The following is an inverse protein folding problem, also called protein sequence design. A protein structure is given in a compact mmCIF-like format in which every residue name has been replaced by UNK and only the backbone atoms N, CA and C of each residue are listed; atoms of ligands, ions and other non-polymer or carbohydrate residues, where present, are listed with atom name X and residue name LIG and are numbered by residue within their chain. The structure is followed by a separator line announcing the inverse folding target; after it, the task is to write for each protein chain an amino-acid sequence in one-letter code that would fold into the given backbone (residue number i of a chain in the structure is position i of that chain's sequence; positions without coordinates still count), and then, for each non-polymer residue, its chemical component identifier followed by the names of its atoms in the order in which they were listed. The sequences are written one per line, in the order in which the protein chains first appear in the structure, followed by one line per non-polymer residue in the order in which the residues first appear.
data_IF_625200503628
#
_entry.id   IF_625200503628
#
_cell.length_a   1.000
_cell.length_b   1.000
_cell.length_c   1.000
_cell.angle_alpha   90.00
_cell.angle_beta   90.00
_cell.angle_gamma   90.00
#
_symmetry.space_group_name_H-M   'P 1'
#
loop_
_entity.id
_entity.type
_entity.pdbx_description
1 polymer ?
#
# COMPACT_ATOMS: atom_id res chain seq x y z
N UNK A 1 -14.09 -1.49 8.62
CA UNK A 1 -13.32 -0.02 8.52
C UNK A 1 -11.97 -0.28 8.96
N UNK A 2 -11.13 0.10 8.25
CA UNK A 2 -9.98 0.25 7.93
C UNK A 2 -8.70 0.85 8.72
N UNK A 3 -9.98 1.47 9.79
CA UNK A 3 -9.35 2.54 10.42
C UNK A 3 -8.92 2.85 11.69
N UNK A 4 -8.30 1.86 12.13
CA UNK A 4 -8.22 0.88 13.59
C UNK A 4 -6.19 0.57 13.88
N UNK A 5 -5.95 1.64 15.50
CA UNK A 5 -4.79 1.63 16.34
C UNK A 5 -4.14 0.65 15.91
N UNK A 6 -4.00 -0.66 14.96
CA UNK A 6 -3.23 -1.78 14.50
C UNK A 6 -2.04 -1.68 13.79
N UNK A 7 -0.91 -1.93 14.52
CA UNK A 7 0.54 -1.65 14.05
C UNK A 7 0.60 -2.59 12.67
N UNK A 8 1.50 -2.53 11.85
CA UNK A 8 1.58 -3.13 10.61
C UNK A 8 2.16 -4.99 10.42
N UNK A 9 3.33 -4.74 11.33
CA UNK A 9 3.70 -6.53 11.71
C UNK A 9 2.66 -6.97 12.52
N UNK A 10 1.53 -6.34 13.25
CA UNK A 10 0.97 -7.54 13.75
C UNK A 10 -0.38 -8.13 12.47
N UNK A 11 -0.66 -6.75 11.86
CA UNK A 11 -1.45 -7.48 10.61
C UNK A 11 -0.74 -8.15 9.45
N UNK A 12 0.56 -8.19 9.62
CA UNK A 12 1.28 -8.69 8.46
C UNK A 12 1.36 -10.49 9.42
N UNK A 13 1.73 -10.51 10.95
CA UNK A 13 1.67 -11.67 11.43
C UNK A 13 0.40 -12.59 11.18
N UNK A 14 -0.81 -11.63 11.77
CA UNK A 14 -1.97 -12.60 12.02
C UNK A 14 -2.62 -12.88 10.29
N UNK A 15 -1.89 -12.00 9.28
CA UNK A 15 -2.04 -12.91 7.80
C UNK A 15 -1.78 -13.93 7.31
N UNK A 16 0.15 -14.09 8.06
CA UNK A 16 0.52 -15.05 8.11
C UNK A 16 0.28 -16.07 8.56
N UNK A 17 -0.09 -16.28 10.14
CA UNK A 17 -0.69 -17.12 10.78
C UNK A 17 -2.00 -17.59 10.01
N UNK A 18 -2.75 -16.46 9.36
CA UNK A 18 -4.26 -17.43 8.88
C UNK A 18 -4.05 -18.08 7.70
N UNK A 19 -3.15 -17.64 6.53
CA UNK A 19 -2.50 -18.11 5.61
C UNK A 19 -2.44 -19.66 5.88
N UNK A 20 -0.96 -19.54 6.45
CA UNK A 20 -0.48 -20.92 7.36
C UNK A 20 -1.56 -21.92 7.37
N UNK A 21 -2.68 -21.75 7.96
CA UNK A 21 -3.71 -22.51 8.60
C UNK A 21 -4.65 -22.73 7.57
N UNK A 22 -4.80 -21.66 6.95
CA UNK A 22 -5.72 -22.04 5.49
C UNK A 22 -5.24 -23.23 4.17
N UNK A 23 -3.90 -23.17 3.79
CA UNK A 23 -3.26 -23.70 3.24
C UNK A 23 -3.02 -25.07 4.19
N UNK A 24 -3.46 -25.65 4.95
CA UNK A 24 -2.75 -26.85 5.71
C UNK A 24 -4.31 -27.70 6.26
N UNK A 25 -5.14 -26.43 6.74
CA UNK A 25 -6.57 -27.15 7.43
C UNK A 25 -8.00 -25.92 6.73
N UNK A 26 -7.75 -25.81 5.34
CA UNK A 26 -9.22 -24.74 4.83
C UNK A 26 -9.30 -23.61 5.65
N UNK A 27 -9.07 -23.65 7.30
CA UNK A 27 -9.19 -22.04 8.18
C UNK A 27 -8.88 -22.51 9.12
N UNK A 28 -8.83 -21.30 9.89
CA UNK A 28 -8.84 -20.92 11.53
C UNK A 28 -9.81 -20.64 12.13
N UNK A 29 -10.37 -21.44 12.68
CA UNK A 29 -11.14 -20.72 13.75
C UNK A 29 -10.51 -19.50 15.16
N UNK A 30 -11.53 -18.54 15.22
CA UNK A 30 -11.32 -17.25 15.93
C UNK A 30 -10.96 -17.39 17.52
N UNK A 31 -11.29 -18.93 17.90
CA UNK A 31 -10.67 -19.00 19.60
C UNK A 31 -9.13 -19.57 19.17
N UNK A 32 -8.92 -20.15 18.02
CA UNK A 32 -7.24 -20.31 18.38
C UNK A 32 -6.31 -18.65 18.02
N UNK A 33 -7.05 -18.57 16.64
CA UNK A 33 -6.45 -17.14 16.62
C UNK A 33 -6.06 -16.32 17.78
N UNK A 34 -7.06 -16.22 18.85
CA UNK A 34 -6.76 -15.63 20.07
C UNK A 34 -6.05 -16.90 21.24
N UNK A 35 -6.18 -17.68 20.95
CA UNK A 35 -5.32 -18.37 22.11
C UNK A 35 -3.78 -18.37 21.70
N UNK A 36 -3.58 -17.96 20.47
CA UNK A 36 -2.12 -17.83 19.61
C UNK A 36 -1.23 -16.26 19.75
N UNK A 37 -2.07 -15.68 19.75
CA UNK A 37 -1.86 -14.15 20.15
C UNK A 37 -2.02 -13.33 21.43
N UNK A 38 -3.15 -14.19 22.07
CA UNK A 38 -2.88 -13.57 23.43
C UNK A 38 -2.87 -15.13 25.07
N UNK A 39 -1.88 -14.36 25.28
CA UNK A 39 -1.15 -15.31 26.36
C UNK A 39 -2.75 -15.50 27.55
N UNK A 40 -3.22 -16.69 28.14
CA UNK A 40 -4.40 -16.48 28.61
C UNK A 40 -5.98 -15.81 28.10
N UNK A 41 -5.45 -16.06 26.97
CA UNK A 41 -7.12 -15.83 25.97
C UNK A 41 -8.25 -16.44 27.01
N UNK A 42 -8.41 -17.49 27.90
CA UNK A 42 -9.60 -17.62 28.86
C UNK A 42 -9.84 -17.36 30.02
N UNK A 43 -9.31 -15.85 30.14
CA UNK A 43 -8.45 -14.99 31.53
C UNK A 43 -8.96 -13.59 30.90
N UNK A 44 -8.51 -13.23 29.72
CA UNK A 44 -8.50 -12.16 29.44
C UNK A 44 -9.91 -11.27 29.13
N UNK A 45 -9.78 -10.30 30.06
CA UNK A 45 -10.41 -9.26 29.71
C UNK A 45 -10.94 -8.77 27.99
N UNK A 46 -12.04 -8.49 27.76
CA UNK A 46 -12.59 -7.81 26.99
C UNK A 46 -11.78 -6.95 25.94
N UNK A 47 -10.90 -6.07 26.56
CA UNK A 47 -9.76 -5.00 26.57
C UNK A 47 -8.43 -5.42 25.53
N UNK A 48 -7.78 -6.87 25.94
CA UNK A 48 -6.78 -7.72 25.75
C UNK A 48 -6.59 -8.05 24.74
N UNK A 49 -8.23 -8.80 23.59
CA UNK A 49 -8.50 -8.94 22.01
C UNK A 49 -8.53 -7.95 21.23
N UNK A 50 -8.59 -6.87 21.63
CA UNK A 50 -9.55 -5.60 21.02
C UNK A 50 -8.32 -5.38 19.44
N UNK A 51 -7.22 -5.54 19.79
CA UNK A 51 -6.09 -4.92 18.69
C UNK A 51 -6.33 -6.46 17.74
N UNK A 52 -6.31 -7.56 18.11
CA UNK A 52 -6.89 -8.35 17.58
C UNK A 52 -8.03 -8.67 16.61
N UNK A 53 -9.61 -8.47 17.51
CA UNK A 53 -10.58 -7.87 16.50
C UNK A 53 -10.20 -7.11 15.43
N UNK A 54 -9.93 -5.82 15.86
CA UNK A 54 -9.09 -4.68 15.06
C UNK A 54 -8.30 -5.09 13.52
N UNK A 55 -7.49 -6.05 13.73
CA UNK A 55 -6.55 -6.50 12.66
C UNK A 55 -7.54 -7.76 12.14
N UNK A 56 -8.37 -8.28 12.60
CA UNK A 56 -8.96 -8.92 11.97
C UNK A 56 -10.10 -8.73 10.98
N UNK A 57 -10.49 -7.34 11.42
CA UNK A 57 -11.69 -6.21 10.86
C UNK A 57 -11.21 -5.96 9.70
N UNK A 58 -9.59 -5.33 9.81
CA UNK A 58 -8.95 -5.05 9.13
C UNK A 58 -8.85 -6.07 7.23
N UNK A 59 -8.04 -6.87 8.06
CA UNK A 59 -7.27 -7.82 7.17
C UNK A 59 -8.93 -8.47 5.97
N UNK A 60 -9.54 -8.30 6.79
CA UNK A 60 -11.03 -8.81 5.75
C UNK A 60 -11.98 -7.64 5.27
N UNK A 61 -11.42 -6.54 5.87
CA UNK A 61 -11.88 -5.03 5.08
C UNK A 61 -10.67 -4.60 3.47
N UNK A 62 -9.98 -5.33 3.79
CA UNK A 62 -8.78 -5.35 2.89
C UNK A 62 -9.25 -6.55 2.10
N UNK A 63 -10.03 -7.17 2.00
CA UNK A 63 -10.41 -9.01 1.10
C UNK A 63 -9.36 -9.65 1.04
N UNK A 64 -7.96 -8.97 2.67
CA UNK A 64 -7.04 -10.30 2.28
C UNK A 64 -7.86 -11.98 2.77
N UNK A 65 -8.53 -11.89 3.88
CA UNK A 65 -9.32 -12.89 4.37
C UNK A 65 -10.86 -12.60 4.24
N UNK A 66 -11.70 -13.91 4.51
CA UNK A 66 -12.71 -14.30 4.67
C UNK A 66 -13.21 -14.82 5.81
N UNK A 67 -14.77 -14.93 6.02
CA UNK A 67 -15.08 -15.63 7.32
C UNK A 67 -15.33 -14.51 8.48
N UNK A 68 -16.19 -15.23 9.41
CA UNK A 68 -16.52 -14.59 10.56
C UNK A 68 -15.64 -15.15 12.03
N UNK A 69 -16.46 -16.59 11.95
CA UNK A 69 -15.54 -16.78 13.36
C UNK A 69 -14.48 -17.96 12.72
N UNK A 70 -14.75 -18.69 11.36
CA UNK A 70 -13.22 -18.98 10.66
C UNK A 70 -12.76 -18.93 9.59
N UNK A 71 -11.63 -18.03 9.76
CA UNK A 71 -11.22 -17.14 9.01
C UNK A 71 -10.26 -17.80 7.54
N UNK A 72 -10.11 -17.51 6.64
CA UNK A 72 -9.51 -18.55 5.86
C UNK A 72 -9.01 -17.10 4.87
N UNK A 73 -7.62 -17.38 3.81
CA UNK A 73 -7.44 -16.42 2.93
C UNK A 73 -8.16 -16.50 1.78
N UNK A 74 -8.69 -15.20 1.17
CA UNK A 74 -9.02 -14.91 0.40
C UNK A 74 -8.44 -15.52 -1.31
N UNK A 75 -8.94 -16.46 -1.90
CA UNK A 75 -8.21 -17.19 -3.03
C UNK A 75 -7.51 -15.94 -3.75
N UNK A 76 -6.29 -16.15 -4.03
CA UNK A 76 -5.46 -15.03 -5.18
C UNK A 76 -5.89 -14.98 -6.48
N UNK A 77 -5.89 -13.63 -7.20
CA UNK A 77 -6.85 -13.88 -8.21
C UNK A 77 -5.79 -14.35 -9.57
N UNK A 78 -3.99 -14.36 -9.18
CA UNK A 78 -3.17 -15.02 -10.07
C UNK A 78 -2.05 -15.02 -9.36
N UNK A 79 -0.79 -16.33 -10.01
CA UNK A 79 0.04 -16.44 -9.42
C UNK A 79 1.00 -15.62 -8.88
N UNK A 80 0.99 -14.19 -9.36
CA UNK A 80 1.88 -12.85 -8.88
C UNK A 80 1.73 -12.66 -7.28
N UNK A 81 0.18 -12.64 -7.28
CA UNK A 81 -0.61 -12.04 -6.01
C UNK A 81 0.21 -13.37 -4.65
N UNK A 82 -0.06 -14.67 -4.63
CA UNK A 82 1.03 -15.52 -4.00
C UNK A 82 2.56 -15.54 -3.44
N UNK A 83 2.88 -14.47 -4.47
CA UNK A 83 4.13 -14.60 -4.07
C UNK A 83 4.91 -13.10 -3.95
N UNK A 84 3.89 -12.33 -3.73
CA UNK A 84 3.34 -10.88 -3.39
C UNK A 84 4.25 -10.81 -1.99
N UNK A 85 5.57 -9.57 -1.06
CA UNK A 85 5.81 -9.79 0.13
C UNK A 85 4.13 -8.72 0.31
N UNK A 86 3.83 -9.34 1.97
CA UNK A 86 2.62 -8.56 2.34
C UNK A 86 2.49 -7.01 2.15
N UNK A 87 3.13 -6.24 2.32
CA UNK A 87 3.32 -4.75 1.92
C UNK A 87 2.98 -4.84 0.38
N UNK A 88 3.51 -5.00 -0.62
CA UNK A 88 2.93 -5.20 -2.10
C UNK A 88 1.41 -5.65 -2.03
N UNK A 89 1.52 -6.86 -1.63
CA UNK A 89 -0.09 -7.31 -1.75
C UNK A 89 -1.59 -6.43 -1.08
N UNK A 90 -1.51 -5.52 0.26
CA UNK A 90 -1.41 -4.92 0.49
C UNK A 90 -2.16 -3.56 -0.17
N UNK A 91 -1.04 -3.18 -0.76
CA UNK A 91 -0.78 -1.65 -1.60
C UNK A 91 -1.92 -2.22 -2.94
N UNK A 92 -1.61 -3.09 -3.59
CA UNK A 92 -2.65 -3.69 -4.82
C UNK A 92 -4.04 -3.61 -4.03
N UNK A 93 -4.55 -4.61 -2.76
CA UNK A 93 -5.66 -4.32 -2.87
C UNK A 93 -6.72 -3.03 -2.29
N UNK A 94 -5.72 -1.94 -1.94
CA UNK A 94 -6.23 -0.85 -1.58
C UNK A 94 -6.28 0.16 -2.78
N UNK A 95 -5.17 0.04 -4.15
CA UNK A 95 -5.68 0.14 -5.52
C UNK A 95 -7.00 -0.63 -6.12
N UNK A 96 -7.05 -1.69 -6.04
CA UNK A 96 -8.15 -2.55 -6.39
C UNK A 96 -9.52 -1.96 -5.49
N UNK A 97 -9.72 -1.66 -4.27
CA UNK A 97 -10.37 -1.49 -3.88
C UNK A 97 -10.88 0.35 -4.40
N UNK A 98 -10.12 1.43 -4.32
CA UNK A 98 -10.18 2.59 -5.50
C UNK A 98 -10.80 2.30 -6.62
N UNK A 99 -10.72 1.75 -7.30
CA UNK A 99 -11.03 1.34 -8.78
C UNK A 99 -12.64 1.00 -8.63
N UNK A 100 -12.85 -0.13 -7.89
CA UNK A 100 -13.82 -0.04 -7.92
C UNK A 100 -14.95 0.49 -7.45
N UNK A 101 -15.00 1.18 -6.34
CA UNK A 101 -15.51 1.95 -5.73
C UNK A 101 -15.60 3.27 -5.73
N UNK A 102 -15.18 3.88 -6.89
CA UNK A 102 -14.85 5.47 -7.13
C UNK A 102 -15.80 6.36 -6.45
N UNK A 103 -17.27 5.98 -5.73
CA UNK A 103 -18.34 6.96 -5.10
C UNK A 103 -18.36 6.02 -3.41
N UNK A 104 -17.72 4.98 -3.49
CA UNK A 104 -18.19 4.69 -2.29
C UNK A 104 -17.67 5.06 -1.06
N UNK A 105 -17.94 6.15 0.07
CA UNK A 105 -17.27 6.33 1.06
C UNK A 105 -17.30 5.42 2.47
N UNK A 106 -15.81 4.62 2.23
CA UNK A 106 -15.51 3.45 2.72
C UNK A 106 -14.21 4.33 3.38
N UNK A 107 -13.83 4.52 4.58
CA UNK A 107 -13.27 4.80 5.34
C UNK A 107 -11.48 4.56 4.54
N UNK A 108 -11.58 3.01 4.37
CA UNK A 108 -11.04 2.39 3.60
C UNK A 108 -9.97 3.06 2.26
N UNK A 109 -10.58 3.87 1.82
CA UNK A 109 -10.56 4.67 0.52
C UNK A 109 -9.18 5.47 1.22
N UNK A 110 -9.52 6.00 2.14
CA UNK A 110 -8.19 7.17 2.14
C UNK A 110 -6.82 6.82 2.52
N UNK A 111 -6.32 5.53 2.69
CA UNK A 111 -5.18 5.38 2.47
C UNK A 111 -4.81 5.91 1.52
N UNK A 112 -4.94 5.06 0.02
CA UNK A 112 -4.31 6.22 -0.84
C UNK A 112 -4.43 7.25 -1.51
N UNK A 113 -5.68 7.62 -1.03
CA UNK A 113 -5.93 8.70 -1.60
C UNK A 113 -5.62 9.99 -0.88
N UNK A 114 -5.14 9.54 0.52
CA UNK A 114 -4.35 10.75 1.25
C UNK A 114 -3.28 10.79 0.45
N UNK A 115 -2.49 9.22 0.51
CA UNK A 115 -1.15 9.38 -0.29
C UNK A 115 -1.40 10.38 -1.86
N UNK A 116 -2.51 9.70 -2.76
CA UNK A 116 -2.44 10.51 -3.94
C UNK A 116 -2.50 12.34 -3.69
N UNK A 117 -3.65 12.25 -3.62
CA UNK A 117 -3.87 13.99 -2.94
C UNK A 117 -3.08 14.72 -2.55
N UNK A 118 -2.10 14.16 -1.45
CA UNK A 118 -1.34 15.22 -0.36
C UNK A 118 0.08 15.11 -1.08
N UNK A 119 0.46 13.83 -1.51
CA UNK A 119 1.54 13.37 -2.15
C UNK A 119 1.62 13.72 -3.98
N UNK A 120 1.43 12.73 -4.20
CA UNK A 120 1.75 12.70 -6.02
C UNK A 120 1.53 13.53 -6.73
N UNK A 121 -0.16 13.91 -6.55
CA UNK A 121 -1.06 15.07 -7.94
C UNK A 121 0.02 16.10 -7.37
N UNK A 122 0.10 17.07 -6.31
CA UNK A 122 1.05 18.13 -6.31
C UNK A 122 2.02 18.21 -6.59
N UNK A 123 2.66 16.79 -6.13
CA UNK A 123 4.24 16.93 -6.70
C UNK A 123 5.18 16.72 -5.81
N UNK A 124 4.69 16.75 -4.36
CA UNK A 124 5.21 17.02 -3.71
C UNK A 124 6.05 15.69 -2.01
N UNK A 125 6.85 15.98 -1.53
CA UNK A 125 7.44 14.93 -0.96
C UNK A 125 7.25 14.97 0.46
N UNK A 126 7.15 16.27 1.13
CA UNK A 126 6.57 16.82 2.88
C UNK A 126 5.28 17.13 3.04
N UNK A 127 4.88 17.04 3.56
CA UNK A 127 3.68 17.93 4.10
C UNK A 127 3.87 18.00 5.94
N UNK A 128 4.10 18.73 6.33
CA UNK A 128 4.35 18.96 7.90
C UNK A 128 3.40 19.08 9.02
N UNK A 129 2.16 19.72 8.48
CA UNK A 129 0.50 19.00 9.36
C UNK A 129 -0.16 18.47 8.41
N UNK A 130 -0.26 17.05 8.42
CA UNK A 130 -0.53 16.00 7.46
C UNK A 130 -2.08 15.72 8.27
N UNK A 131 -2.49 15.98 8.91
CA UNK A 131 -3.89 16.03 9.84
C UNK A 131 -4.82 18.01 9.38
N UNK A 132 -3.96 18.98 9.35
CA UNK A 132 -4.68 20.02 8.85
C UNK A 132 -4.89 19.88 7.17
N UNK A 133 -3.82 19.19 5.98
CA UNK A 133 -4.11 19.02 4.70
C UNK A 133 -4.81 18.18 4.60
N UNK A 134 -4.99 16.78 5.31
CA UNK A 134 -5.65 15.72 5.27
C UNK A 134 -7.42 16.69 5.13
N UNK A 135 -7.85 17.30 6.03
CA UNK A 135 -8.84 18.00 6.39
C UNK A 135 -9.38 18.94 5.48
N UNK A 136 -8.37 19.77 4.64
CA UNK A 136 -8.73 20.18 3.58
C UNK A 136 -9.09 20.16 2.07
N UNK A 137 -9.12 18.39 2.19
CA UNK A 137 -9.28 17.54 0.95
C UNK A 137 -11.05 17.40 1.22
N UNK A 138 -11.44 17.70 -0.32
CA UNK A 138 -13.14 17.51 -0.22
C UNK A 138 -13.86 16.10 0.40
N UNK A 139 -13.20 14.64 0.41
CA UNK A 139 -13.11 13.55 0.74
C UNK A 139 -13.45 13.40 2.29
N UNK A 140 -12.02 14.62 2.79
CA UNK A 140 -12.17 14.43 4.05
C UNK A 140 -13.62 15.16 4.98
N UNK A 141 -13.98 16.39 4.25
CA UNK A 141 -15.04 17.44 4.71
C UNK A 141 -16.30 16.34 4.33
N UNK A 142 -16.86 15.68 3.25
CA UNK A 142 -18.06 14.97 2.94
C UNK A 142 -18.16 13.73 4.36
N UNK A 143 -17.06 13.54 4.93
CA UNK A 143 -16.53 12.29 5.97
C UNK A 143 -17.48 13.20 7.23
N UNK A 144 -17.08 14.74 8.01
CA UNK A 144 -17.17 15.16 8.80
C UNK A 144 -15.82 15.12 9.42
N UNK A 145 -14.38 14.96 8.82
CA UNK A 145 -13.51 15.29 8.95
C UNK A 145 -12.29 13.96 9.30
N UNK A 146 -11.62 14.04 9.74
CA UNK A 146 -10.52 12.94 9.64
C UNK A 146 -9.63 13.33 11.15
N UNK A 147 -9.60 12.24 12.19
CA UNK A 147 -9.37 12.80 13.42
C UNK A 147 -7.78 12.68 13.51
N UNK A 148 -7.15 13.20 14.35
CA UNK A 148 -5.43 12.91 14.67
C UNK A 148 -5.12 11.58 14.40
N UNK A 149 -5.71 10.74 15.71
CA UNK A 149 -5.82 9.68 15.79
C UNK A 149 -5.61 8.59 14.74
N UNK A 150 -6.79 8.61 13.64
CA UNK A 150 -6.43 8.06 12.47
C UNK A 150 -5.51 8.62 11.62
N UNK A 151 -5.02 10.23 11.30
CA UNK A 151 -3.84 10.41 10.59
C UNK A 151 -2.22 9.66 10.87
N UNK A 152 -2.59 9.60 12.41
CA UNK A 152 -1.15 8.87 12.92
C UNK A 152 -1.54 7.69 12.98
N UNK A 153 -2.19 6.59 12.85
CA UNK A 153 -2.07 5.31 12.35
C UNK A 153 -2.08 5.35 10.66
N UNK A 154 -2.75 5.83 10.27
CA UNK A 154 -2.57 6.10 8.57
C UNK A 154 -0.94 5.85 8.20
N UNK A 155 -0.24 7.36 9.06
CA UNK A 155 1.50 7.74 9.27
C UNK A 155 2.27 6.25 9.47
N UNK A 156 1.42 5.22 10.09
CA UNK A 156 2.29 3.70 10.86
C UNK A 156 2.31 2.95 9.77
N UNK A 157 0.83 2.99 9.08
CA UNK A 157 0.79 1.90 7.92
C UNK A 157 1.82 1.99 7.17
N UNK A 158 1.73 3.56 6.39
CA UNK A 158 2.17 3.94 5.20
C UNK A 158 4.21 3.91 5.55
N UNK A 159 4.12 4.05 6.37
CA UNK A 159 5.90 4.23 7.22
C UNK A 159 6.25 2.32 6.96
N UNK A 160 5.66 1.39 7.55
CA UNK A 160 5.05 0.10 7.70
C UNK A 160 5.42 -0.56 6.50
N UNK A 161 4.17 -0.06 5.26
CA UNK A 161 4.25 -0.63 3.94
C UNK A 161 5.44 -0.49 2.83
N UNK A 162 6.70 0.72 3.70
CA UNK A 162 7.60 1.47 3.29
C UNK A 162 7.07 2.39 1.95
N UNK A 163 6.35 3.46 2.03
CA UNK A 163 5.86 4.64 1.10
C UNK A 163 6.34 6.06 2.05
N UNK A 164 6.67 5.46 3.00
CA UNK A 164 7.81 7.00 3.13
C UNK A 164 7.84 7.13 4.64
N UNK A 165 8.26 8.05 5.81
CA UNK A 165 8.82 8.03 7.32
C UNK A 165 7.95 9.12 8.01
N UNK A 166 7.47 8.62 9.00
CA UNK A 166 7.19 9.65 9.99
C UNK A 166 8.41 10.37 10.41
N UNK A 167 8.29 11.84 10.22
CA UNK A 167 9.02 12.75 10.83
C UNK A 167 8.45 14.15 11.47
N UNK A 168 8.36 14.18 13.33
CA UNK A 168 7.74 14.88 13.74
C UNK A 168 5.88 14.97 13.65
N UNK A 169 5.51 16.17 13.42
CA UNK A 169 3.97 16.16 13.03
C UNK A 169 4.01 15.80 11.56
N UNK A 170 4.78 16.19 10.98
CA UNK A 170 4.74 15.61 9.23
C UNK A 170 4.91 14.39 8.39
N UNK A 171 4.83 13.62 7.38
CA UNK A 171 5.44 12.59 6.54
C UNK A 171 6.41 13.18 5.46
N UNK A 172 7.26 12.10 5.52
CA UNK A 172 7.98 12.59 3.74
C UNK A 172 7.89 11.06 3.31
N UNK A 173 7.12 11.53 2.24
CA UNK A 173 6.68 10.67 1.28
C UNK A 173 7.94 10.08 0.28
N UNK A 174 8.51 8.82 0.41
CA UNK A 174 9.34 8.51 -0.22
C UNK A 174 9.74 6.99 -0.13
N UNK A 175 9.16 6.23 -1.11
CA UNK A 175 8.87 4.78 -1.45
C UNK A 175 10.25 4.18 -1.37
N UNK A 176 10.06 3.26 -0.74
CA UNK A 176 11.43 2.64 -0.25
C UNK A 176 12.07 1.72 -1.40
N UNK A 177 12.95 1.91 -2.00
CA UNK A 177 13.57 1.37 -3.00
C UNK A 177 13.40 -0.17 -3.14
N UNK A 178 13.36 -1.54 -2.03
CA UNK A 178 13.20 -2.32 -1.96
C UNK A 178 12.10 -2.73 -1.89
N UNK A 179 11.09 -2.02 -2.16
CA UNK A 179 9.45 -2.33 -2.14
C UNK A 179 9.09 -2.37 -3.42
N UNK A 180 9.74 -1.14 -4.43
CA UNK A 180 9.68 -1.10 -5.38
C UNK A 180 10.07 -2.06 -6.63
N UNK A 181 11.45 -2.00 -5.79
CA UNK A 181 12.05 -3.32 -6.79
C UNK A 181 11.22 -4.88 -6.42
N UNK A 182 11.07 -5.10 -5.78
CA UNK A 182 10.26 -6.69 -5.11
C UNK A 182 8.79 -6.28 -5.87
N UNK A 183 8.14 -5.31 -6.15
CA UNK A 183 7.16 -4.98 -7.43
C UNK A 183 7.17 -5.23 -8.28
N UNK A 184 8.74 -4.76 -9.28
CA UNK A 184 9.27 -4.55 -10.62
C UNK A 184 9.27 -5.77 -10.77
N UNK A 185 10.22 -6.81 -9.90
CA UNK A 185 9.94 -8.36 -10.27
C UNK A 185 9.19 -9.17 -10.66
N UNK A 186 8.27 -8.96 -10.30
CA UNK A 186 6.72 -9.28 -11.12
C UNK A 186 6.33 -8.59 -12.02
N UNK A 187 7.13 -7.70 -12.69
CA UNK A 187 6.79 -6.97 -14.31
C UNK A 187 6.40 -8.35 -15.38
N UNK A 188 5.60 -8.44 -15.92
CA UNK A 188 6.27 -9.73 -17.11
C UNK A 188 6.53 -9.42 -18.10
N UNK A 189 6.96 -7.95 -17.94
CA UNK A 189 8.42 -7.77 -18.70
C UNK A 189 9.53 -7.48 -18.19
N UNK A 190 10.42 -8.01 -19.05
CA UNK A 190 12.03 -7.72 -18.20
C UNK A 190 12.52 -6.27 -19.30
N UNK A 191 11.87 -6.12 -20.14
CA UNK A 191 12.30 -4.56 -20.48
C UNK A 191 10.70 -4.15 -21.55
N UNK A 192 10.99 -2.75 -21.39
CA UNK A 192 9.49 -2.09 -21.81
C UNK A 192 9.80 -1.03 -22.04
N UNK A 193 8.44 0.30 -21.94
CA UNK A 193 8.80 1.42 -21.59
C UNK A 193 8.23 1.77 -20.70
N UNK A 194 8.72 2.90 -20.45
CA UNK A 194 8.30 3.64 -18.65
C UNK A 194 6.86 3.85 -18.94
N UNK A 195 6.52 4.34 -20.28
CA UNK A 195 4.83 4.45 -19.89
C UNK A 195 4.24 3.01 -19.40
N UNK A 196 4.27 1.77 -20.44
CA UNK A 196 3.40 0.55 -19.63
C UNK A 196 4.27 0.65 -18.23
N UNK A 197 5.32 0.46 -17.95
CA UNK A 197 5.61 0.50 -16.88
C UNK A 197 4.63 0.88 -15.61
N UNK A 198 4.72 2.43 -15.58
CA UNK A 198 4.14 3.55 -14.33
C UNK A 198 2.57 3.24 -14.95
N UNK A 199 2.28 3.42 -15.75
CA UNK A 199 0.45 3.52 -16.35
C UNK A 199 -0.01 2.10 -16.27
N UNK A 200 0.24 1.26 -16.67
CA UNK A 200 -0.33 -0.49 -16.97
C UNK A 200 -0.05 -0.94 -15.70
N UNK A 201 1.26 -0.98 -15.28
CA UNK A 201 1.74 -2.08 -14.02
C UNK A 201 2.02 -1.09 -12.52
N UNK A 202 2.68 -0.17 -12.68
CA UNK A 202 3.05 0.38 -11.16
C UNK A 202 1.79 0.81 -10.72
N UNK A 203 1.32 1.95 -11.27
CA UNK A 203 -0.11 1.95 -10.90
C UNK A 203 -0.83 1.36 -10.09
N UNK A 204 -1.02 0.22 -10.45
CA UNK A 204 -1.88 -0.81 -9.89
C UNK A 204 -1.23 -1.21 -8.06
N UNK A 205 -0.05 -0.80 -7.66
CA UNK A 205 0.41 -0.58 -6.47
C UNK A 205 0.04 0.09 -6.00
N UNK A 206 0.96 1.57 -6.26
CA UNK A 206 1.08 2.83 -6.03
C UNK A 206 1.11 3.80 -6.85
N UNK A 207 0.51 5.45 -6.63
CA UNK A 207 0.06 6.13 -7.20
C UNK A 207 1.65 6.72 -7.70
N UNK A 208 1.47 6.63 -8.82
CA UNK A 208 3.33 7.26 -9.46
C UNK A 208 3.25 8.50 -10.59
N UNK A 209 1.96 8.77 -11.15
CA UNK A 209 2.00 10.12 -11.91
C UNK A 209 1.09 11.32 -11.06
N UNK A 210 1.79 12.33 -11.58
CA UNK A 210 1.43 13.61 -11.01
C UNK A 210 -0.30 14.51 -11.55
N UNK A 211 -0.57 15.35 -11.41
CA UNK A 211 -1.75 16.05 -12.10
C UNK A 211 -1.22 16.10 -13.46
N UNK A 212 -0.32 16.30 -13.86
CA UNK A 212 0.49 16.82 -15.43
C UNK A 212 0.56 15.26 -16.15
N UNK A 213 0.19 13.86 -15.30
CA UNK A 213 0.79 12.74 -15.82
C UNK A 213 2.41 12.89 -15.91
N UNK A 214 3.13 13.48 -15.31
CA UNK A 214 4.34 13.45 -15.29
C UNK A 214 4.97 12.78 -13.95
N UNK A 215 6.01 11.75 -13.56
CA UNK A 215 6.83 10.96 -12.39
C UNK A 215 6.73 11.73 -11.79
N UNK A 216 5.70 11.32 -10.71
CA UNK A 216 6.03 12.02 -9.00
C UNK A 216 7.16 11.77 -8.63
N UNK A 217 7.69 12.93 -8.04
CA UNK A 217 9.07 13.32 -6.94
C UNK A 217 9.47 11.81 -5.69
N UNK A 218 8.65 11.02 -4.93
CA UNK A 218 8.46 9.89 -4.44
C UNK A 218 9.01 8.75 -5.55
N UNK A 219 8.32 8.94 -6.73
CA UNK A 219 8.58 7.31 -7.21
C UNK A 219 9.90 8.02 -8.54
N UNK A 220 10.43 9.07 -8.82
CA UNK A 220 11.30 9.60 -9.30
C UNK A 220 12.59 8.86 -8.61
N UNK A 221 12.57 9.26 -7.49
CA UNK A 221 14.01 9.43 -6.76
C UNK A 221 13.97 8.00 -6.40
N UNK A 222 13.38 6.92 -6.40
CA UNK A 222 13.38 5.82 -5.90
C UNK A 222 13.98 5.15 -6.86
N UNK A 223 13.33 5.74 -8.52
CA UNK A 223 13.72 4.62 -9.82
C UNK A 223 15.46 5.29 -10.19
N UNK A 224 15.44 6.58 -9.88
CA UNK A 224 17.09 6.87 -9.79
C UNK A 224 18.24 5.68 -8.96
N UNK A 225 18.10 5.60 -7.98
CA UNK A 225 18.57 4.96 -6.76
C UNK A 225 18.64 4.06 -7.20
N UNK A 226 16.93 3.14 -7.49
CA UNK A 226 17.88 1.73 -8.02
C UNK A 226 18.79 1.65 -9.89
N UNK A 227 18.53 2.83 -10.22
CA UNK A 227 19.72 3.04 -11.50
C UNK A 227 20.76 2.78 -11.28
N UNK A 228 21.45 3.79 -10.07
CA UNK A 228 22.30 3.52 -9.33
C UNK A 228 23.01 2.42 -8.76
N UNK A 229 22.10 1.44 -8.30
CA UNK A 229 22.37 0.36 -8.02
C UNK A 229 22.44 -0.79 -8.87
N UNK A 230 22.07 -0.26 -9.91
CA UNK A 230 22.33 -1.35 -11.07
C UNK A 230 21.45 -2.16 -11.25
N UNK A 231 20.33 -2.13 -10.41
CA UNK A 231 18.77 -2.87 -10.65
C UNK A 231 18.39 -3.03 -11.57
N UNK A 232 18.23 -1.24 -12.06
CA UNK A 232 17.63 -1.14 -13.65
C UNK A 232 18.54 -0.43 -14.79
N UNK A 233 18.00 -0.52 -15.98
CA UNK A 233 18.56 0.91 -16.51
C UNK A 233 17.41 1.48 -17.18
N UNK A 234 17.94 3.20 -17.44
CA UNK A 234 16.64 3.68 -17.87
C UNK A 234 17.21 4.26 -18.72
N UNK A 235 16.26 4.61 -20.27
CA UNK A 235 17.02 4.89 -21.59
C UNK A 235 16.47 5.61 -22.34
N UNK A 236 16.79 6.70 -23.43
CA UNK A 236 16.00 7.64 -24.19
C UNK A 236 15.27 7.53 -25.35
N UNK A 237 14.81 5.75 -25.88
CA UNK A 237 14.53 5.30 -26.57
C UNK A 237 13.46 6.13 -27.88
N UNK A 238 14.59 6.47 -28.60
CA UNK A 238 14.15 8.08 -29.20
C UNK A 238 13.61 7.58 -30.83
N UNK A 239 12.96 6.26 -30.98
CA UNK A 239 11.97 6.19 -32.11
C UNK A 239 10.82 5.46 -31.25
N UNK A 240 10.45 5.67 -29.89
CA UNK A 240 9.42 4.98 -29.01
C UNK A 240 8.14 5.67 -29.49
N UNK A 241 7.42 5.88 -29.83
CA UNK A 241 6.03 6.55 -29.53
C UNK A 241 5.12 7.12 -28.29
N UNK A 242 5.98 6.33 -27.03
CA UNK A 242 5.81 6.53 -25.48
C UNK A 242 5.83 7.61 -25.28
N UNK A 243 5.62 8.24 -24.10
CA UNK A 243 5.40 9.12 -23.47
C UNK A 243 7.03 9.64 -22.83
N UNK A 244 7.76 10.51 -23.06
CA UNK A 244 9.03 10.61 -22.44
C UNK A 244 8.47 11.18 -20.90
N UNK A 245 9.32 10.37 -20.02
CA UNK A 245 9.93 10.82 -18.79
C UNK A 245 11.07 11.39 -18.40
N UNK A 246 10.81 11.87 -16.87
CA UNK A 246 12.03 12.83 -16.49
C UNK A 246 12.57 14.27 -16.89
N UNK A 247 11.52 15.26 -17.16
CA UNK A 247 11.78 16.00 -17.84
C UNK A 247 13.02 16.29 -19.02
N UNK A 248 13.78 16.97 -18.78
CA UNK A 248 14.99 16.84 -19.64
C UNK A 248 15.55 15.97 -20.11
N UNK A 249 15.91 14.85 -19.59
CA UNK A 249 16.41 13.31 -19.55
C UNK A 249 15.50 12.72 -20.69
N UNK A 250 14.24 13.03 -20.73
CA UNK A 250 13.81 12.50 -21.75
C UNK A 250 13.64 10.94 -21.87
N UNK A 251 13.60 10.17 -20.85
CA UNK A 251 13.29 8.59 -20.82
C UNK A 251 12.35 8.27 -21.08
N UNK A 252 12.45 6.85 -22.12
CA UNK A 252 11.42 6.05 -22.34
C UNK A 252 11.74 4.89 -22.15
N UNK A 253 12.42 4.17 -21.91
CA UNK A 253 12.43 2.60 -21.45
C UNK A 253 13.22 2.41 -20.15
N UNK A 254 12.51 1.33 -19.65
CA UNK A 254 13.25 0.77 -18.52
C UNK A 254 13.69 -0.47 -18.93
N UNK A 255 14.75 -1.34 -18.22
CA UNK A 255 14.71 -2.43 -18.20
C UNK A 255 15.24 -3.22 -17.14
N UNK A 256 14.80 -4.43 -16.60
CA UNK A 256 15.49 -4.88 -15.45
C UNK A 256 16.62 -5.82 -15.44
N UNK A 257 17.59 -5.49 -14.64
CA UNK A 257 19.27 -5.99 -14.84
C UNK A 257 19.32 -7.31 -14.32
#
# INVERSE_FOLDING_TARGET
MLFVTVYGPELESLYSFIRKHTHSHGGVDRAFVYASFVPHANISSKGQTKNIDDGLTYLRSAELIEGDDCYATTPFEDDIEEKLAFSALLLRRFRKMEQLFPRGIMTDHLYITLLEQLYVLPNRVWVGDVHGAANQLELAQQIGGISIEKVNAWKRVMEFLGVGYRMGSGFLCQYNPNLVHHIMQYWPQREGTLQEFLEDYLQCYLPCLTSRDEVSLPILATLEHLEQQDCIKLSTKQDSPSRPYFGTRRLRGIKML
#
